data_IF_450910122423
#
_entry.id   IF_450910122423
#
_cell.length_a   1.000
_cell.length_b   1.000
_cell.length_c   1.000
_cell.angle_alpha   90.00
_cell.angle_beta   90.00
_cell.angle_gamma   90.00
#
_symmetry.space_group_name_H-M   'P 1'
#
loop_
_entity.id
_entity.type
_entity.pdbx_description
1 polymer ?
#
# COMPACT_ATOMS: atom_id res chain seq x y z
N UNK A 1 9.95 -2.54 3.17
CA UNK A 1 10.73 -1.29 3.31
C UNK A 1 10.77 -0.84 5.24
N UNK A 2 12.23 -1.27 5.05
CA UNK A 2 12.26 -0.87 6.60
C UNK A 2 12.22 0.80 6.26
N UNK A 3 11.18 1.63 7.49
CA UNK A 3 11.43 2.71 6.87
C UNK A 3 12.13 3.12 8.65
N UNK A 4 12.78 4.81 8.69
CA UNK A 4 13.26 5.01 9.25
C UNK A 4 12.35 5.21 10.48
N UNK A 5 13.22 5.08 11.76
CA UNK A 5 12.29 4.96 12.99
C UNK A 5 11.61 6.26 12.84
N UNK A 6 12.40 7.18 12.86
CA UNK A 6 11.57 8.58 12.52
C UNK A 6 10.31 8.55 11.53
N UNK A 7 9.71 8.07 10.70
CA UNK A 7 8.97 7.90 9.93
C UNK A 7 8.08 7.29 10.85
N UNK A 8 8.23 5.92 11.43
CA UNK A 8 7.42 5.64 11.79
C UNK A 8 6.72 5.87 12.98
N UNK A 9 7.43 7.47 13.94
CA UNK A 9 6.70 7.74 15.07
C UNK A 9 5.90 8.85 14.17
N UNK A 10 6.42 9.71 13.15
CA UNK A 10 5.59 10.33 12.31
C UNK A 10 4.15 9.73 11.38
N UNK A 11 4.41 9.32 11.38
CA UNK A 11 3.12 7.91 10.80
C UNK A 11 2.29 8.13 11.91
N UNK A 12 2.37 7.53 13.12
CA UNK A 12 1.87 7.09 14.56
C UNK A 12 1.26 8.76 14.83
N UNK A 13 2.14 9.99 14.65
CA UNK A 13 1.60 11.30 15.09
C UNK A 13 0.98 11.86 13.84
N UNK A 14 0.65 11.30 12.79
CA UNK A 14 -0.72 11.58 11.86
C UNK A 14 -1.64 11.15 11.88
N UNK A 15 -1.64 9.58 12.60
CA UNK A 15 -2.73 9.28 12.70
C UNK A 15 -3.32 9.86 14.04
N UNK A 16 -2.79 10.02 14.65
CA UNK A 16 -3.80 10.54 16.23
C UNK A 16 -4.21 12.36 15.69
N UNK A 17 -3.59 13.33 14.69
CA UNK A 17 -3.94 14.39 14.14
C UNK A 17 -4.94 15.16 14.03
N UNK A 18 -5.46 15.79 14.95
CA UNK A 18 -7.32 15.55 14.84
C UNK A 18 -7.17 16.18 13.69
N UNK A 19 -6.27 17.09 12.85
CA UNK A 19 -6.63 17.86 11.25
C UNK A 19 -6.49 16.89 10.50
N UNK A 20 -6.26 15.36 10.28
CA UNK A 20 -6.24 14.67 9.66
C UNK A 20 -7.41 13.55 9.90
N UNK A 21 -8.07 12.92 8.98
CA UNK A 21 -9.00 11.29 8.94
C UNK A 21 -8.10 10.80 8.42
N UNK A 22 -7.86 9.57 8.94
CA UNK A 22 -7.32 7.95 8.18
C UNK A 22 -8.90 7.52 8.08
N UNK A 23 -9.09 7.04 6.99
CA UNK A 23 -10.06 6.46 6.58
C UNK A 23 -9.80 4.62 6.55
N UNK A 24 -10.83 3.92 6.61
CA UNK A 24 -10.39 2.74 6.32
C UNK A 24 -10.25 1.86 5.00
N UNK A 25 -10.83 2.61 3.53
CA UNK A 25 -10.25 2.54 2.45
C UNK A 25 -9.20 3.17 2.17
N UNK A 26 -8.42 3.35 2.84
CA UNK A 26 -6.70 3.63 2.44
C UNK A 26 -6.56 5.30 2.21
N UNK A 27 -7.22 5.98 2.20
CA UNK A 27 -7.69 7.54 2.20
C UNK A 27 -7.30 8.34 3.09
N UNK A 28 -6.22 9.30 3.25
CA UNK A 28 -6.59 10.26 4.43
C UNK A 28 -6.77 11.41 3.85
N UNK A 29 -7.76 12.42 4.72
CA UNK A 29 -8.44 13.99 4.50
C UNK A 29 -7.51 14.03 5.51
N UNK A 30 -7.22 15.56 5.31
CA UNK A 30 -6.98 17.16 5.76
C UNK A 30 -7.77 17.84 6.22
N UNK A 31 -7.94 18.47 7.32
CA UNK A 31 -9.22 19.83 7.03
C UNK A 31 -8.75 21.04 7.00
N UNK A 32 -8.94 21.95 5.74
CA UNK A 32 -8.71 23.02 6.05
C UNK A 32 -8.51 24.07 6.72
N UNK A 33 -8.35 25.69 6.34
CA UNK A 33 -8.91 26.42 7.33
C UNK A 33 -10.21 26.75 7.00
N UNK A 34 -10.95 26.63 6.04
CA UNK A 34 -12.01 26.42 5.65
C UNK A 34 -13.41 25.44 6.35
N UNK A 35 -12.27 24.82 6.84
CA UNK A 35 -13.11 23.49 8.00
C UNK A 35 -13.08 22.39 7.06
N UNK A 36 -13.17 22.39 5.75
CA UNK A 36 -13.71 21.43 4.70
C UNK A 36 -12.58 20.26 4.79
N UNK A 37 -12.84 18.72 4.86
CA UNK A 37 -11.77 17.92 4.50
C UNK A 37 -11.67 17.48 2.89
N UNK A 38 -10.32 17.63 3.05
CA UNK A 38 -9.42 17.31 1.48
C UNK A 38 -8.68 16.38 0.88
N UNK A 39 -9.04 15.53 0.77
CA UNK A 39 -7.93 14.35 0.13
C UNK A 39 -6.47 14.39 -0.06
N UNK A 40 -5.80 13.27 0.62
CA UNK A 40 -4.55 14.00 0.24
C UNK A 40 -3.55 12.55 -0.12
N UNK A 41 -2.59 12.81 -1.34
CA UNK A 41 -1.93 11.29 -1.63
C UNK A 41 -1.43 11.67 -2.57
N UNK A 42 -0.23 11.14 -2.84
CA UNK A 42 0.30 11.41 -4.52
C UNK A 42 0.90 9.61 -4.14
N UNK A 43 0.70 9.14 -5.91
CA UNK A 43 1.30 7.78 -6.03
C UNK A 43 2.82 8.06 -5.89
N UNK A 44 3.47 7.08 -5.34
CA UNK A 44 5.06 7.62 -5.65
C UNK A 44 5.61 5.95 -5.58
N UNK A 45 6.60 5.89 -6.66
CA UNK A 45 6.92 4.04 -6.48
C UNK A 45 5.62 2.81 -6.24
N UNK A 46 4.98 2.87 -6.95
CA UNK A 46 3.52 2.35 -6.78
C UNK A 46 2.89 2.30 -5.11
N UNK A 47 3.29 3.42 -4.49
CA UNK A 47 2.89 3.67 -3.44
C UNK A 47 1.87 4.86 -3.01
N UNK A 48 0.86 4.38 -2.35
CA UNK A 48 0.14 6.17 -1.95
C UNK A 48 1.17 6.77 -1.11
N UNK A 49 1.68 7.68 -1.39
CA UNK A 49 2.34 8.48 -0.02
C UNK A 49 1.81 10.06 0.42
N UNK A 50 1.82 10.55 1.48
CA UNK A 50 1.57 11.82 2.03
C UNK A 50 2.64 12.53 2.33
N UNK A 51 2.61 13.72 2.31
CA UNK A 51 4.30 14.56 2.91
C UNK A 51 3.35 15.06 3.78
N UNK A 52 4.13 15.10 5.24
CA UNK A 52 4.04 15.26 6.40
C UNK A 52 4.94 16.19 7.03
N UNK A 53 4.84 17.06 7.59
CA UNK A 53 6.33 17.89 8.17
C UNK A 53 7.36 17.90 7.45
N UNK A 54 7.53 18.07 6.21
CA UNK A 54 8.38 17.93 5.40
C UNK A 54 8.61 16.52 4.96
N UNK A 55 8.06 15.67 5.31
CA UNK A 55 8.60 14.04 5.21
C UNK A 55 7.31 13.24 4.32
N UNK A 56 7.98 12.07 2.99
CA UNK A 56 6.77 11.32 2.51
C UNK A 56 6.68 10.34 3.44
N UNK A 57 5.68 10.01 3.66
CA UNK A 57 4.90 8.97 4.83
C UNK A 57 3.95 8.25 3.59
N UNK A 58 4.27 6.46 4.15
CA UNK A 58 3.46 5.67 3.55
C UNK A 58 2.16 5.20 3.71
N UNK A 59 0.95 5.51 3.26
CA UNK A 59 -0.57 5.51 3.75
C UNK A 59 -0.82 4.55 4.62
N UNK A 60 -0.79 3.36 3.70
CA UNK A 60 -0.72 1.95 3.96
C UNK A 60 -0.33 2.03 5.92
N UNK A 61 0.92 2.46 6.14
CA UNK A 61 1.62 2.66 7.22
C UNK A 61 0.77 3.40 8.27
N UNK A 62 0.23 4.38 7.53
CA UNK A 62 -0.43 5.17 8.45
C UNK A 62 -1.71 4.72 9.00
N UNK A 63 -2.69 3.70 7.91
CA UNK A 63 -4.05 3.32 7.85
C UNK A 63 -3.49 2.05 9.04
N UNK A 64 -2.60 1.38 9.05
CA UNK A 64 -2.22 -0.20 10.01
C UNK A 64 -1.89 0.61 10.93
N UNK A 65 -1.11 1.65 11.45
CA UNK A 65 -0.59 2.38 12.69
C UNK A 65 -2.30 2.95 13.44
N UNK A 66 -3.23 3.77 12.62
CA UNK A 66 -4.17 3.61 12.96
C UNK A 66 -5.45 2.45 13.25
N UNK A 67 -4.86 1.15 12.82
CA UNK A 67 -5.77 0.16 13.70
C UNK A 67 -5.34 -0.45 14.61
N UNK A 68 -4.15 0.05 14.54
CA UNK A 68 -3.29 -0.72 15.80
C UNK A 68 -3.22 0.55 17.36
N UNK A 69 -3.72 1.57 16.67
CA UNK A 69 -3.72 2.65 17.72
C UNK A 69 -5.53 2.45 18.18
N UNK A 70 -6.20 2.30 17.17
CA UNK A 70 -8.13 2.28 17.55
C UNK A 70 -8.33 0.81 18.38
N UNK A 71 -7.49 -0.31 18.30
CA UNK A 71 -7.36 -1.54 19.18
C UNK A 71 -7.00 -1.21 20.35
N UNK A 72 -6.54 -0.40 20.91
CA UNK A 72 -5.61 0.29 21.87
C UNK A 72 -4.59 -0.17 22.41
N UNK A 73 -3.74 -0.23 21.42
CA UNK A 73 -2.05 -0.39 21.64
C UNK A 73 -1.31 0.84 21.98
N UNK A 74 -0.37 1.51 22.44
CA UNK A 74 0.33 2.52 23.23
C UNK A 74 0.84 2.94 21.77
N UNK A 75 0.91 4.39 21.92
CA UNK A 75 1.75 4.99 20.86
C UNK A 75 3.15 4.67 20.30
N UNK A 76 3.96 4.78 21.54
CA UNK A 76 5.34 4.16 21.81
C UNK A 76 5.51 2.36 21.27
N UNK A 77 4.49 1.47 21.42
CA UNK A 77 4.57 0.20 20.98
C UNK A 77 4.44 0.04 19.76
N UNK A 78 3.15 1.05 19.02
CA UNK A 78 2.95 0.43 17.70
C UNK A 78 3.96 1.50 16.29
N UNK A 79 4.83 2.26 17.00
CA UNK A 79 6.54 3.45 16.44
C UNK A 79 7.35 2.49 16.78
N UNK A 80 7.25 1.02 17.69
CA UNK A 80 8.45 0.15 17.72
C UNK A 80 8.39 -0.55 16.81
N UNK A 81 6.89 -1.07 16.54
CA UNK A 81 6.29 -2.44 16.31
C UNK A 81 6.05 -2.54 14.72
N UNK A 82 6.37 -1.12 14.15
CA UNK A 82 6.38 -0.55 12.74
C UNK A 82 7.50 -0.60 12.16
N UNK A 83 8.71 -0.03 13.28
CA UNK A 83 9.80 -0.27 12.79
C UNK A 83 10.71 -1.65 12.73
N UNK A 84 9.57 -2.68 13.36
CA UNK A 84 10.40 -4.30 13.20
C UNK A 84 9.41 -4.98 11.92
N UNK A 85 8.20 -4.12 11.70
CA UNK A 85 7.54 -4.52 10.65
C UNK A 85 7.47 -4.31 8.97
N UNK A 86 6.84 -5.03 8.03
CA UNK A 86 7.08 -4.82 6.96
C UNK A 86 5.84 -5.08 6.68
N UNK A 87 4.30 -3.65 6.45
CA UNK A 87 3.25 -4.06 6.15
C UNK A 87 3.05 -4.42 4.66
N UNK A 88 2.31 -5.14 4.50
CA UNK A 88 2.11 -6.06 2.98
C UNK A 88 0.44 -5.36 2.74
N UNK A 89 -0.16 -5.91 1.87
CA UNK A 89 -1.13 -6.22 1.15
C UNK A 89 -1.22 -7.01 0.38
N UNK A 90 -2.72 -7.78 0.99
CA UNK A 90 -2.44 -9.60 1.37
C UNK A 90 -3.37 -9.77 -0.54
N UNK A 91 -3.29 -8.58 -1.42
CA UNK A 91 -4.09 -9.10 -2.49
C UNK A 91 -2.53 -8.64 -3.25
N UNK A 92 -1.78 -8.50 -3.05
CA UNK A 92 -0.49 -8.27 -3.89
C UNK A 92 -0.75 -6.50 -4.35
N UNK A 93 -1.53 -5.68 -4.72
CA UNK A 93 -2.24 -4.79 -5.09
C UNK A 93 -1.51 -3.50 -4.63
N UNK A 94 -0.94 -2.76 -4.95
CA UNK A 94 0.49 -2.06 -4.10
C UNK A 94 -0.32 -0.56 -3.70
N UNK A 95 -1.65 -0.13 -4.27
CA UNK A 95 -1.66 0.97 -4.08
C UNK A 95 -3.46 0.77 -3.62
N UNK A 96 -3.56 -0.93 -3.15
CA UNK A 96 -4.51 -0.95 -2.52
C UNK A 96 -4.50 -0.78 -0.72
N UNK A 97 -4.86 -0.05 -0.11
CA UNK A 97 -4.49 0.55 1.22
C UNK A 97 -5.96 0.14 1.84
N UNK A 98 -6.81 -0.43 1.31
CA UNK A 98 -7.27 -0.99 2.70
C UNK A 98 -7.08 -1.70 3.96
N UNK A 99 -7.76 -1.15 5.24
CA UNK A 99 -7.36 -1.67 6.60
C UNK A 99 -7.36 -2.95 6.32
N UNK A 100 -8.58 -3.83 5.75
CA UNK A 100 -8.77 -5.24 5.64
C UNK A 100 -7.51 -5.88 4.77
N UNK A 101 -7.03 -5.39 3.94
CA UNK A 101 -6.36 -5.87 3.21
C UNK A 101 -4.64 -6.08 3.60
N UNK A 102 -4.65 -4.93 4.27
CA UNK A 102 -3.35 -4.67 5.28
C UNK A 102 -2.77 -5.34 6.41
N UNK A 103 -1.36 -6.07 6.30
CA UNK A 103 -1.12 -7.09 7.68
C UNK A 103 0.61 -6.42 7.46
N UNK A 104 0.80 -6.54 9.09
CA UNK A 104 2.18 -6.35 9.68
C UNK A 104 2.81 -8.12 9.60
N UNK A 105 3.62 -7.92 9.01
CA UNK A 105 4.69 -9.01 8.65
C UNK A 105 6.00 -9.44 9.11
N UNK A 106 6.50 -9.88 10.09
CA UNK A 106 7.79 -9.86 10.15
C UNK A 106 8.66 -9.62 8.87
N UNK A 107 10.04 -9.63 9.06
CA UNK A 107 11.11 -9.11 7.36
C UNK A 107 11.47 -10.71 6.91
N UNK A 108 11.43 -11.57 7.86
CA UNK A 108 11.50 -13.29 7.26
C UNK A 108 10.57 -13.89 6.69
N UNK A 109 9.72 -13.22 6.88
CA UNK A 109 7.89 -13.91 6.65
C UNK A 109 7.37 -13.32 5.29
N UNK A 110 7.64 -12.04 5.19
CA UNK A 110 7.91 -11.51 3.80
C UNK A 110 8.50 -12.35 2.65
N UNK A 111 8.16 -13.14 2.20
CA UNK A 111 8.42 -14.02 0.83
C UNK A 111 8.87 -12.51 -0.08
N UNK A 112 10.13 -12.30 -0.32
CA UNK A 112 10.51 -11.35 -0.78
C UNK A 112 10.16 -11.81 -2.42
N UNK A 113 8.98 -11.50 -3.19
CA UNK A 113 8.21 -11.25 -4.16
C UNK A 113 9.35 -10.19 -4.90
N UNK A 114 10.40 -11.00 -5.69
CA UNK A 114 11.34 -10.57 -6.05
C UNK A 114 10.99 -10.07 -7.58
N UNK A 115 9.14 -10.21 -7.43
CA UNK A 115 9.01 -9.69 -8.68
C UNK A 115 8.23 -8.09 -8.24
N UNK A 116 8.92 -6.90 -9.08
CA UNK A 116 9.20 -6.02 -9.11
C UNK A 116 7.01 -5.55 -9.35
N UNK A 117 6.96 -4.81 -7.93
CA UNK A 117 5.79 -4.13 -7.81
C UNK A 117 4.86 -3.70 -9.17
N UNK A 118 3.90 -4.06 -9.19
CA UNK A 118 2.71 -3.27 -10.35
C UNK A 118 2.20 -1.86 -10.50
N UNK A 119 2.78 -1.02 -11.06
CA UNK A 119 1.65 0.51 -11.00
C UNK A 119 0.16 -0.40 -11.52
N UNK A 120 -0.88 0.73 -11.31
CA UNK A 120 -1.99 0.39 -11.97
C UNK A 120 -2.15 0.48 -13.32
N UNK A 121 -1.48 1.58 -14.14
CA UNK A 121 -1.38 1.53 -15.72
C UNK A 121 -0.42 0.37 -15.81
N UNK A 122 0.42 -0.20 -15.17
CA UNK A 122 0.91 -1.65 -15.96
C UNK A 122 0.01 -2.76 -15.46
N UNK A 123 -0.60 -2.51 -14.65
CA UNK A 123 -2.15 -3.68 -14.40
C UNK A 123 -2.65 -3.47 -15.71
N UNK A 124 -3.53 -2.46 -16.14
CA UNK A 124 -4.32 -2.32 -17.12
C UNK A 124 -3.96 -2.61 -18.52
N UNK A 125 -2.34 -2.35 -18.86
CA UNK A 125 -1.92 -2.66 -19.73
C UNK A 125 -1.54 -4.33 -19.99
N UNK A 126 -1.87 -4.99 -18.77
CA UNK A 126 -1.56 -6.32 -18.68
C UNK A 126 -2.70 -7.06 -19.01
N UNK A 127 -3.68 -6.17 -18.36
CA UNK A 127 -5.32 -6.92 -18.78
C UNK A 127 -5.80 -6.54 -20.50
N UNK A 128 -5.19 -5.67 -20.56
CA UNK A 128 -5.74 -4.95 -21.97
C UNK A 128 -5.06 -6.35 -22.81
N UNK A 129 -4.04 -6.26 -22.73
CA UNK A 129 -2.86 -7.42 -23.50
C UNK A 129 -3.92 -8.60 -23.47
N UNK A 130 -4.59 -9.05 -22.38
CA UNK A 130 -4.69 -10.74 -22.36
C UNK A 130 -6.20 -10.32 -22.72
N UNK A 131 -7.22 -9.66 -22.56
CA UNK A 131 -8.45 -9.67 -23.60
C UNK A 131 -8.13 -9.33 -24.75
N UNK A 132 -7.00 -8.78 -25.53
CA UNK A 132 -6.35 -9.23 -26.73
C UNK A 132 -6.04 -10.17 -27.21
N UNK A 133 -5.58 -11.01 -26.42
CA UNK A 133 -5.55 -12.51 -26.62
C UNK A 133 -4.37 -13.19 -26.51
N UNK A 134 -3.45 -12.27 -25.69
CA UNK A 134 -2.03 -12.42 -25.38
C UNK A 134 -2.35 -13.40 -24.70
N UNK A 135 -1.03 -14.23 -24.31
CA UNK A 135 -0.99 -15.95 -23.03
C UNK A 135 0.23 -15.06 -21.98
N UNK A 136 -0.84 -15.15 -20.98
CA UNK A 136 0.41 -14.78 -20.38
C UNK A 136 1.49 -14.66 -19.92
N UNK A 137 2.71 -15.86 -20.87
CA UNK A 137 3.88 -15.74 -21.16
C UNK A 137 4.40 -15.00 -21.93
N UNK A 138 3.30 -13.98 -23.17
CA UNK A 138 3.90 -13.38 -24.04
C UNK A 138 3.68 -11.51 -23.42
N UNK A 139 2.75 -11.54 -21.98
CA UNK A 139 2.83 -10.14 -21.73
C UNK A 139 3.53 -10.23 -20.39
N UNK A 140 4.31 -11.40 -19.70
CA UNK A 140 5.69 -11.53 -19.29
C UNK A 140 6.50 -11.38 -19.36
N UNK A 141 6.91 -11.51 -20.95
CA UNK A 141 8.02 -11.11 -21.49
C UNK A 141 8.40 -9.61 -21.64
N UNK A 142 7.00 -9.26 -22.08
CA UNK A 142 7.04 -7.44 -22.30
C UNK A 142 7.17 -6.81 -21.19
N UNK A 143 6.59 -7.16 -20.43
CA UNK A 143 7.01 -6.13 -19.05
C UNK A 143 8.57 -6.50 -18.06
N UNK A 144 9.11 -6.98 -18.67
CA UNK A 144 10.43 -7.27 -18.58
C UNK A 144 10.91 -8.31 -17.22
N UNK A 145 11.80 -9.75 -17.72
CA UNK A 145 12.13 -10.57 -16.34
C UNK A 145 11.85 -10.56 -15.01
N UNK A 146 11.48 -9.47 -14.53
CA UNK A 146 10.79 -9.22 -12.74
C UNK A 146 9.61 -9.33 -12.07
N UNK A 147 8.81 -9.93 -13.26
CA UNK A 147 7.54 -9.83 -12.75
C UNK A 147 7.33 -11.30 -13.34
N UNK A 148 6.74 -12.56 -12.16
CA UNK A 148 6.55 -14.11 -12.46
C UNK A 148 5.39 -14.39 -13.54
N UNK A 149 5.01 -14.98 -13.97
CA UNK A 149 3.72 -15.47 -14.19
C UNK A 149 2.99 -15.37 -13.76
N UNK A 150 2.92 -16.27 -12.79
CA UNK A 150 2.12 -16.32 -11.41
C UNK A 150 1.41 -15.33 -10.92
N UNK A 151 2.42 -14.53 -11.06
CA UNK A 151 1.98 -13.01 -10.58
C UNK A 151 1.20 -12.47 -11.04
N UNK A 152 1.62 -12.35 -12.53
CA UNK A 152 0.22 -11.73 -13.81
C UNK A 152 -0.85 -12.72 -13.89
N UNK A 153 -0.94 -13.86 -14.13
CA UNK A 153 -1.74 -14.95 -13.96
C UNK A 153 -3.03 -13.90 -12.83
N UNK A 154 -2.46 -14.18 -11.68
CA UNK A 154 -3.40 -13.83 -10.52
C UNK A 154 -3.87 -12.22 -10.47
N UNK A 155 -3.07 -11.42 -10.69
CA UNK A 155 -3.99 -10.11 -11.03
C UNK A 155 -4.60 -9.98 -12.35
N UNK A 156 -4.48 -10.22 -13.38
CA UNK A 156 -5.57 -10.24 -14.20
C UNK A 156 -6.52 -11.37 -14.08
N UNK A 157 -6.63 -12.18 -13.49
CA UNK A 157 -8.02 -13.21 -13.28
C UNK A 157 -8.61 -12.36 -11.99
N UNK A 158 -7.58 -11.45 -10.95
CA UNK A 158 -8.62 -10.70 -9.92
C UNK A 158 -9.31 -9.55 -10.64
N UNK A 159 -8.78 -8.97 -11.67
CA UNK A 159 -9.14 -7.79 -12.52
C UNK A 159 -10.20 -8.14 -13.39
N UNK A 160 -10.56 -9.13 -13.67
CA UNK A 160 -11.68 -9.99 -14.72
C UNK A 160 -12.66 -10.23 -13.91
N UNK A 161 -12.62 -10.17 -11.99
CA UNK A 161 -13.75 -10.75 -11.71
C UNK A 161 -13.61 -12.10 -11.26
N UNK A 162 -12.66 -13.22 -12.04
CA UNK A 162 -13.07 -14.56 -12.11
C UNK A 162 -11.96 -15.02 -10.72
N UNK A 163 -12.64 -14.88 -9.63
CA UNK A 163 -11.91 -15.94 -8.86
C UNK A 163 -12.33 -16.63 -8.00
N UNK A 164 -11.29 -17.53 -8.05
CA UNK A 164 -11.24 -18.23 -6.80
C UNK A 164 -9.27 -18.84 -6.91
#
# INVERSE_FOLDING_TARGET
MVTSVRNNKLAVRLALDPRYKVQKNGTIKKKGADGKYRTLGTERHGYQVITYKGKKLVVGRIVYAQRLLNAGYGTKFVAKYLGSTVVERENGFSLDDHDNNLRGRSPGQVKREKTKRLTRKQIDRMVDLFCAGYSVAKIARRFRRKISRSHISRVIRKELGAGA
#
